data_IF_735140560353
#
_entry.id   IF_735140560353
#
_cell.length_a   1.000
_cell.length_b   1.000
_cell.length_c   1.000
_cell.angle_alpha   90.00
_cell.angle_beta   90.00
_cell.angle_gamma   90.00
#
_symmetry.space_group_name_H-M   'P 1'
#
loop_
_entity.id
_entity.type
_entity.pdbx_description
1 polymer ?
#
# COMPACT_ATOMS: atom_id res chain seq x y z
N UNK A 1 -2.59 -12.21 33.93
CA UNK A 1 -1.12 -11.92 33.75
C UNK A 1 -1.12 -10.76 32.58
N UNK A 2 -0.46 -9.65 32.77
CA UNK A 2 -0.32 -8.93 31.38
C UNK A 2 0.86 -8.87 31.15
N UNK A 3 1.48 -9.19 30.32
CA UNK A 3 2.86 -9.52 29.71
C UNK A 3 2.99 -8.76 29.01
N UNK A 4 3.81 -8.66 28.14
CA UNK A 4 4.28 -7.95 26.74
C UNK A 4 3.68 -9.37 25.65
N UNK A 5 3.49 -8.80 24.42
CA UNK A 5 3.28 -9.50 23.45
C UNK A 5 3.35 -9.34 22.32
N UNK A 6 4.61 -10.46 21.64
CA UNK A 6 5.18 -10.32 20.38
C UNK A 6 4.42 -11.44 19.61
N UNK A 7 3.45 -10.78 18.77
CA UNK A 7 2.29 -11.94 17.67
C UNK A 7 3.19 -11.60 16.59
N UNK A 8 2.73 -12.68 15.43
CA UNK A 8 3.27 -12.25 14.30
C UNK A 8 2.05 -13.01 13.18
N UNK A 9 1.91 -12.57 11.85
CA UNK A 9 1.01 -12.75 10.96
C UNK A 9 1.61 -12.60 9.65
N UNK A 10 0.68 -13.66 8.31
CA UNK A 10 1.23 -13.00 7.20
C UNK A 10 0.29 -12.00 6.71
N UNK A 11 0.44 -10.61 6.08
CA UNK A 11 -0.01 -9.78 5.14
C UNK A 11 0.68 -9.02 4.39
N UNK A 12 0.29 -8.93 3.24
CA UNK A 12 0.52 -7.98 2.25
C UNK A 12 1.83 -8.39 2.00
N UNK A 13 1.98 -9.34 1.67
CA UNK A 13 2.95 -10.58 1.50
C UNK A 13 4.41 -9.90 1.94
N UNK A 14 4.10 -10.35 2.97
CA UNK A 14 5.48 -10.20 4.32
C UNK A 14 4.45 -10.72 5.41
N UNK A 15 5.66 -10.94 6.17
CA UNK A 15 5.41 -11.63 8.13
C UNK A 15 5.22 -9.86 8.22
N UNK A 16 4.15 -9.68 9.40
CA UNK A 16 3.65 -8.27 10.19
C UNK A 16 3.89 -8.74 11.62
N UNK A 17 4.57 -8.20 12.63
CA UNK A 17 5.12 -8.36 13.72
C UNK A 17 4.64 -6.97 14.72
N UNK A 18 4.04 -7.40 15.42
CA UNK A 18 3.22 -6.28 16.64
C UNK A 18 4.39 -6.84 17.82
N UNK A 19 4.67 -5.52 18.37
CA UNK A 19 5.30 -5.87 19.66
C UNK A 19 4.69 -4.83 20.68
N UNK A 20 4.03 -5.46 21.31
CA UNK A 20 3.12 -4.52 22.26
C UNK A 20 2.94 -4.63 23.91
N UNK A 21 3.87 -3.63 24.55
CA UNK A 21 4.08 -3.83 25.51
C UNK A 21 3.14 -3.63 26.90
N UNK A 22 3.08 -3.66 27.90
CA UNK A 22 2.10 -3.60 28.81
C UNK A 22 1.46 -2.10 28.68
N UNK A 23 -0.08 -1.98 29.24
CA UNK A 23 -0.58 -0.72 28.94
C UNK A 23 -0.32 0.15 30.07
N UNK A 24 0.14 1.77 29.83
CA UNK A 24 0.43 2.79 30.82
C UNK A 24 -0.31 3.55 31.59
N UNK A 25 -1.76 3.49 30.78
CA UNK A 25 -2.67 3.92 31.11
C UNK A 25 -4.21 3.03 31.71
N UNK A 26 -4.92 3.15 32.87
CA UNK A 26 -5.84 1.90 33.40
C UNK A 26 -6.64 1.57 32.59
N UNK A 27 -7.26 2.30 31.64
CA UNK A 27 -8.45 2.08 30.24
C UNK A 27 -8.32 1.30 29.28
N UNK A 28 -6.69 1.17 28.96
CA UNK A 28 -5.82 0.78 27.47
C UNK A 28 -6.08 -0.17 27.59
N UNK A 29 -6.55 -1.32 26.78
CA UNK A 29 -6.70 -2.81 26.28
C UNK A 29 -5.72 -3.57 26.67
N UNK A 30 -5.82 -4.95 27.11
CA UNK A 30 -4.37 -5.67 27.26
C UNK A 30 -4.00 -6.00 25.90
N UNK A 31 -3.04 -5.99 26.32
CA UNK A 31 -1.68 -5.92 24.85
C UNK A 31 -2.45 -7.06 24.03
N UNK A 32 -3.01 -8.38 24.30
CA UNK A 32 -3.31 -9.04 23.11
C UNK A 32 -4.54 -8.38 22.85
N UNK A 33 -5.28 -8.13 23.31
CA UNK A 33 -6.60 -7.36 22.62
C UNK A 33 -6.44 -6.92 21.68
N UNK A 34 -5.57 -5.77 22.12
CA UNK A 34 -4.41 -4.61 21.29
C UNK A 34 -4.25 -5.65 19.68
N UNK A 35 -3.64 -6.53 20.16
CA UNK A 35 -2.65 -7.23 19.19
C UNK A 35 -4.07 -8.06 18.42
N UNK A 36 -4.94 -8.65 18.65
CA UNK A 36 -5.93 -9.15 17.76
C UNK A 36 -6.74 -7.79 16.98
N UNK A 37 -7.11 -6.76 17.60
CA UNK A 37 -7.78 -5.59 16.92
C UNK A 37 -6.84 -5.12 15.94
N UNK A 38 -5.39 -4.97 16.06
CA UNK A 38 -4.66 -4.53 15.03
C UNK A 38 -4.64 -5.34 13.84
N UNK A 39 -4.51 -6.35 14.50
CA UNK A 39 -4.17 -7.64 13.00
C UNK A 39 -5.58 -7.39 12.50
N UNK A 40 -6.61 -7.44 13.21
CA UNK A 40 -8.05 -7.26 12.13
C UNK A 40 -8.15 -6.31 11.00
N UNK A 41 -7.56 -5.02 11.83
CA UNK A 41 -7.44 -3.59 10.69
C UNK A 41 -6.36 -4.00 9.70
N UNK A 42 -5.13 -4.50 9.84
CA UNK A 42 -3.98 -4.88 9.45
C UNK A 42 -4.58 -5.45 7.94
N UNK A 43 -5.42 -6.84 8.05
CA UNK A 43 -6.11 -7.74 7.03
C UNK A 43 -7.39 -6.68 6.33
N UNK A 44 -7.63 -6.29 6.98
CA UNK A 44 -8.43 -5.02 6.21
C UNK A 44 -7.96 -4.46 5.57
N UNK A 45 -7.29 -3.58 5.93
CA UNK A 45 -6.28 -2.87 4.96
C UNK A 45 -5.57 -3.30 3.57
N UNK A 46 -5.05 -4.58 3.83
CA UNK A 46 -4.28 -5.44 2.65
C UNK A 46 -5.96 -5.59 2.00
N UNK A 47 -7.02 -6.05 2.40
CA UNK A 47 -8.23 -6.41 1.56
C UNK A 47 -8.30 -5.25 0.45
N UNK A 48 -8.86 -4.50 0.99
CA UNK A 48 -9.31 -2.98 0.65
C UNK A 48 -8.47 -2.47 -0.48
N UNK A 49 -7.10 -2.21 -0.54
CA UNK A 49 -6.17 -1.94 -1.43
C UNK A 49 -4.98 -2.92 -2.11
N UNK A 50 -5.26 -3.77 -2.08
CA UNK A 50 -4.83 -4.87 -2.90
C UNK A 50 -4.98 -4.72 -4.35
N UNK A 51 -4.40 -4.44 -5.33
CA UNK A 51 -4.88 -4.61 -6.60
C UNK A 51 -4.76 -5.82 -7.71
N UNK A 52 -4.80 -7.01 -6.34
CA UNK A 52 -4.62 -8.41 -6.41
C UNK A 52 -5.95 -8.92 -6.78
N UNK A 53 -6.56 -8.15 -6.03
CA UNK A 53 -7.69 -8.80 -5.00
C UNK A 53 -9.41 -8.15 -6.08
N UNK A 54 -9.73 -8.83 -6.49
CA UNK A 54 -11.12 -8.53 -7.20
C UNK A 54 -11.43 -8.30 -6.59
N UNK A 55 -12.56 -7.13 -6.53
CA UNK A 55 -13.38 -6.28 -6.10
C UNK A 55 -13.13 -5.49 -4.96
N UNK A 56 -11.79 -5.46 -4.51
CA UNK A 56 -11.15 -4.79 -3.52
C UNK A 56 -12.00 -3.09 -4.11
N UNK A 57 -10.94 -2.29 -3.07
CA UNK A 57 -12.00 -0.66 -3.72
C UNK A 57 -10.73 -0.21 -4.63
N UNK A 58 -9.55 -0.65 -3.90
CA UNK A 58 -8.64 -0.19 -5.48
C UNK A 58 -8.24 -0.72 -6.66
N UNK A 59 -8.81 -1.97 -6.61
CA UNK A 59 -9.38 -2.86 -8.10
C UNK A 59 -10.47 -1.98 -8.41
N UNK A 60 -11.38 -2.28 -7.60
CA UNK A 60 -12.66 -1.15 -8.52
C UNK A 60 -12.29 0.44 -8.47
N UNK A 61 -11.55 0.90 -8.27
CA UNK A 61 -11.06 2.04 -8.38
C UNK A 61 -10.44 1.81 -9.85
N UNK A 62 -9.49 1.03 -9.97
CA UNK A 62 -8.75 1.08 -10.98
C UNK A 62 -9.46 0.87 -12.19
N UNK A 63 -10.53 -0.34 -12.05
CA UNK A 63 -11.45 -0.44 -12.98
C UNK A 63 -12.71 0.68 -13.64
N UNK A 64 -12.58 1.59 -13.14
CA UNK A 64 -13.83 2.78 -13.27
C UNK A 64 -12.85 3.85 -14.17
N UNK A 65 -13.59 3.96 -15.23
CA UNK A 65 -13.34 4.85 -16.04
C UNK A 65 -13.49 6.36 -15.92
N UNK A 66 -14.36 6.94 -15.17
CA UNK A 66 -15.31 8.26 -14.89
C UNK A 66 -13.75 8.81 -14.38
N UNK A 67 -13.82 10.51 -14.86
CA UNK A 67 -12.78 11.12 -14.18
C UNK A 67 -12.83 11.35 -12.49
N UNK A 68 -14.35 11.08 -12.12
CA UNK A 68 -14.40 11.77 -10.47
C UNK A 68 -14.92 10.42 -9.89
N UNK A 69 -14.22 9.49 -9.02
CA UNK A 69 -14.42 8.29 -8.58
C UNK A 69 -14.71 8.67 -7.46
N UNK A 70 -15.50 8.03 -6.37
CA UNK A 70 -16.39 7.63 -5.17
C UNK A 70 -14.90 7.04 -4.28
N UNK A 71 -14.57 7.38 -3.15
CA UNK A 71 -13.75 6.47 -2.48
C UNK A 71 -13.80 6.88 -0.96
N UNK A 72 -13.53 6.11 -0.27
CA UNK A 72 -13.38 6.23 1.21
C UNK A 72 -12.13 6.49 1.95
N UNK A 73 -12.15 7.18 3.07
CA UNK A 73 -11.41 8.04 3.61
C UNK A 73 -10.08 7.08 3.54
N UNK A 74 -9.64 5.49 4.03
CA UNK A 74 -8.79 5.05 3.83
C UNK A 74 -8.10 4.96 2.04
N UNK A 75 -8.89 4.81 1.44
CA UNK A 75 -8.36 5.19 -0.10
C UNK A 75 -7.41 6.21 -0.57
N UNK A 76 -8.17 7.82 -0.30
CA UNK A 76 -8.20 8.82 -0.46
C UNK A 76 -6.51 8.76 0.61
N UNK A 77 -6.45 8.17 1.59
CA UNK A 77 -5.37 8.37 2.94
C UNK A 77 -4.48 7.69 1.86
N UNK A 78 -4.71 6.36 1.19
CA UNK A 78 -3.43 5.27 0.37
C UNK A 78 -3.17 6.36 -0.38
N UNK A 79 -4.09 7.06 -1.61
CA UNK A 79 -3.63 7.81 -2.78
C UNK A 79 -2.61 8.68 -1.79
N UNK A 80 -3.15 9.94 -0.65
CA UNK A 80 -2.35 10.78 -0.42
C UNK A 80 -0.67 10.44 -0.34
N UNK A 81 -1.21 9.45 0.30
CA UNK A 81 0.64 8.88 0.67
C UNK A 81 1.71 8.60 -0.56
N UNK A 82 0.66 8.23 -1.27
CA UNK A 82 1.40 7.92 -2.85
C UNK A 82 2.00 9.08 -3.80
N UNK A 83 1.04 10.46 -3.68
CA UNK A 83 1.21 11.40 -4.12
C UNK A 83 2.13 12.41 -3.07
N UNK A 84 2.42 11.98 -2.29
CA UNK A 84 3.30 12.82 -1.13
C UNK A 84 5.00 12.07 -1.68
N UNK A 85 4.53 11.01 -1.07
CA UNK A 85 5.89 10.18 -2.13
C UNK A 85 6.44 10.51 -3.59
N UNK A 86 5.62 10.46 -4.29
CA UNK A 86 5.88 11.45 -5.74
C UNK A 86 6.56 12.97 -5.48
N UNK A 87 5.58 13.84 -4.99
CA UNK A 87 6.35 15.01 -4.83
C UNK A 87 7.51 15.00 -4.08
N UNK A 88 7.69 14.20 -2.81
CA UNK A 88 9.20 14.55 -2.46
C UNK A 88 10.31 13.61 -2.86
N UNK A 89 10.13 12.73 -3.49
CA UNK A 89 11.10 11.77 -4.68
C UNK A 89 11.69 12.86 -6.38
N UNK A 90 10.66 13.87 -6.06
CA UNK A 90 10.81 14.41 -7.57
C UNK A 90 10.05 13.33 -8.65
N UNK A 91 9.05 12.61 -8.02
CA UNK A 91 8.57 11.11 -9.18
C UNK A 91 8.93 9.77 -9.61
N UNK A 92 10.33 9.83 -8.30
CA UNK A 92 11.37 8.47 -8.53
C UNK A 92 10.26 7.68 -7.93
N UNK A 93 9.60 8.08 -6.67
CA UNK A 93 8.24 6.79 -6.36
C UNK A 93 7.09 8.08 -7.13
N UNK A 94 6.37 7.19 -8.11
CA UNK A 94 5.34 7.00 -8.68
C UNK A 94 3.96 5.97 -8.74
N UNK A 95 2.57 6.55 -7.98
CA UNK A 95 1.89 5.51 -8.29
C UNK A 95 0.96 5.47 -8.88
N UNK A 96 0.97 5.62 -10.01
CA UNK A 96 0.76 5.51 -11.74
C UNK A 96 1.15 4.28 -12.27
N UNK A 97 2.11 3.52 -11.70
CA UNK A 97 3.17 2.34 -12.64
C UNK A 97 2.32 0.91 -12.41
N UNK A 98 0.72 1.21 -12.99
CA UNK A 98 0.66 -0.22 -12.68
C UNK A 98 0.84 -1.27 -14.04
N UNK A 99 0.57 0.01 -15.35
CA UNK A 99 0.56 -0.65 -16.78
C UNK A 99 2.00 -1.31 -16.82
N UNK A 100 3.26 -0.57 -16.36
CA UNK A 100 4.64 -0.60 -16.70
C UNK A 100 4.63 -2.03 -15.79
N UNK A 101 4.37 -2.17 -13.99
CA UNK A 101 4.51 -3.39 -13.63
C UNK A 101 3.72 -4.46 -14.39
N UNK A 102 2.70 -4.40 -14.65
CA UNK A 102 2.31 -5.58 -15.50
C UNK A 102 2.78 -5.92 -16.54
N UNK A 103 3.12 -4.76 -17.44
CA UNK A 103 4.40 -5.39 -18.74
C UNK A 103 5.97 -6.19 -18.22
N UNK A 104 6.06 -5.50 -16.72
CA UNK A 104 6.98 -6.30 -16.09
C UNK A 104 7.30 -7.62 -14.86
N UNK A 105 5.59 -8.11 -15.59
CA UNK A 105 5.82 -9.29 -14.45
C UNK A 105 5.02 -9.45 -13.33
N UNK A 106 4.61 -7.78 -12.92
CA UNK A 106 3.37 -8.37 -11.44
C UNK A 106 2.73 -7.86 -11.84
N UNK A 107 1.85 -8.74 -12.86
CA UNK A 107 0.43 -8.70 -13.31
C UNK A 107 -0.21 -9.63 -12.14
N UNK A 108 0.08 -10.27 -11.31
CA UNK A 108 -0.05 -11.15 -10.39
C UNK A 108 0.74 -11.04 -8.52
N UNK A 109 -0.32 -11.22 -7.76
CA UNK A 109 1.04 -11.24 -6.64
C UNK A 109 1.95 -11.99 -7.19
N UNK A 110 2.92 -11.99 -5.84
CA UNK A 110 4.14 -12.40 -5.99
C UNK A 110 4.23 -13.51 -4.81
N UNK A 111 3.16 -13.13 -3.83
CA UNK A 111 3.06 -13.61 -2.34
C UNK A 111 3.21 -15.42 -2.49
N UNK A 112 3.83 -16.03 -1.64
CA UNK A 112 4.49 -17.32 -1.68
C UNK A 112 4.82 -17.62 -2.99
N UNK A 113 5.35 -16.73 -4.12
CA UNK A 113 6.48 -17.36 -4.88
C UNK A 113 7.93 -17.31 -4.65
N UNK A 114 8.44 -18.52 -5.25
CA UNK A 114 10.02 -18.80 -5.02
C UNK A 114 10.92 -17.72 -5.58
N UNK A 115 11.64 -16.65 -4.80
CA UNK A 115 12.36 -15.75 -5.93
C UNK A 115 13.84 -16.55 -6.17
N UNK A 116 13.67 -15.85 -7.40
CA UNK A 116 15.29 -16.54 -7.74
C UNK A 116 16.23 -15.99 -6.62
N UNK A 117 17.64 -17.04 -6.88
CA UNK A 117 18.30 -16.67 -6.12
C UNK A 117 19.53 -15.38 -6.24
N UNK A 118 19.73 -14.96 -5.57
CA UNK A 118 21.01 -13.52 -5.54
C UNK A 118 21.69 -13.87 -6.73
N UNK A 119 22.50 -15.16 -6.75
CA UNK A 119 23.04 -15.34 -7.84
C UNK A 119 22.59 -15.32 -9.22
N UNK A 120 21.64 -15.84 -9.51
CA UNK A 120 20.47 -16.48 -10.22
C UNK A 120 20.37 -14.53 -11.39
N UNK A 121 19.56 -14.15 -10.29
CA UNK A 121 18.99 -12.44 -10.14
C UNK A 121 19.95 -11.70 -11.05
N UNK A 122 21.36 -11.79 -10.91
CA UNK A 122 22.56 -10.68 -11.08
C UNK A 122 23.31 -11.41 -12.12
N UNK A 123 22.96 -12.46 -12.03
CA UNK A 123 23.55 -13.03 -13.71
C UNK A 123 23.02 -12.22 -14.70
N UNK A 124 21.15 -12.11 -14.73
CA UNK A 124 20.69 -11.51 -15.75
C UNK A 124 20.55 -10.27 -15.69
N UNK A 125 20.68 -9.68 -14.53
CA UNK A 125 20.58 -8.13 -14.57
C UNK A 125 21.22 -7.54 -15.38
N UNK A 126 19.58 -6.43 -15.92
CA UNK A 126 20.41 -5.70 -16.82
C UNK A 126 21.51 -4.22 -16.14
N UNK A 127 22.36 -4.24 -16.76
CA UNK A 127 23.57 -2.66 -16.85
C UNK A 127 22.92 -1.99 -15.76
N UNK A 128 23.13 -1.79 -14.75
CA UNK A 128 22.52 -0.84 -13.69
C UNK A 128 22.92 0.81 -14.25
N UNK A 129 22.23 1.61 -14.32
CA UNK A 129 21.51 2.78 -14.27
C UNK A 129 21.10 3.66 -13.72
N UNK A 130 20.77 4.97 -13.06
CA UNK A 130 20.55 5.83 -12.31
C UNK A 130 18.88 5.41 -12.91
N UNK A 131 17.89 5.79 -11.99
CA UNK A 131 16.31 5.63 -12.37
C UNK A 131 16.15 7.22 -12.53
N UNK A 132 15.06 7.15 -13.45
CA UNK A 132 14.48 8.70 -13.63
C UNK A 132 13.27 8.46 -13.38
N UNK A 133 12.34 9.85 -13.09
CA UNK A 133 11.07 9.68 -13.21
C UNK A 133 10.38 9.70 -14.64
N UNK A 134 9.29 9.20 -14.26
CA UNK A 134 8.69 9.15 -16.30
C UNK A 134 8.51 10.72 -16.42
N UNK A 135 8.93 11.54 -17.16
CA UNK A 135 8.72 12.92 -17.80
C UNK A 135 7.71 13.38 -18.18
N UNK A 136 6.81 12.16 -18.28
CA UNK A 136 5.00 13.06 -18.83
C UNK A 136 4.05 12.81 -16.94
N UNK A 137 5.17 12.65 -15.56
CA UNK A 137 4.50 12.85 -14.71
C UNK A 137 3.04 12.64 -14.68
N UNK A 138 2.54 11.77 -15.09
CA UNK A 138 0.87 11.88 -14.88
C UNK A 138 0.25 11.78 -13.62
N UNK A 139 1.32 11.45 -12.29
CA UNK A 139 0.46 11.07 -11.12
C UNK A 139 0.32 12.99 -10.48
N UNK A 140 0.92 13.92 -11.29
CA UNK A 140 0.50 15.06 -11.33
C UNK A 140 -0.93 15.62 -11.54
N UNK A 141 -1.57 14.67 -12.26
CA UNK A 141 -2.98 14.71 -12.35
C UNK A 141 -4.00 14.21 -11.83
N UNK A 142 -3.35 13.70 -10.71
CA UNK A 142 -4.21 13.00 -9.22
C UNK A 142 -4.75 14.49 -8.54
N UNK A 143 -5.95 13.87 -8.43
CA UNK A 143 -6.36 14.76 -7.02
C UNK A 143 -7.20 14.39 -6.29
N UNK A 144 -7.39 14.28 -4.87
CA UNK A 144 -7.71 13.88 -3.61
C UNK A 144 -9.07 14.89 -3.34
N UNK A 145 -10.11 15.13 -3.44
CA UNK A 145 -11.14 15.62 -2.90
C UNK A 145 -11.68 15.37 -1.85
N UNK A 146 -11.50 16.16 -0.39
CA UNK A 146 -12.19 14.81 0.66
C UNK A 146 -13.19 15.49 0.99
N UNK A 147 -13.46 17.15 1.01
CA UNK A 147 -15.05 17.36 1.20
C UNK A 147 -16.23 16.80 0.21
N UNK A 148 -15.85 16.06 -0.83
CA UNK A 148 -16.86 15.32 -1.88
C UNK A 148 -16.59 13.82 -1.64
N UNK A 149 -15.43 13.46 -1.01
CA UNK A 149 -15.15 11.91 -0.81
C UNK A 149 -14.83 11.42 -2.15
N UNK A 150 -14.29 11.88 -3.08
CA UNK A 150 -13.56 11.44 -4.37
C UNK A 150 -12.61 11.42 -4.47
N UNK A 151 -11.85 10.54 -5.49
CA UNK A 151 -9.94 10.72 -6.29
C UNK A 151 -10.85 11.09 -7.87
N UNK A 152 -10.11 12.38 -8.24
CA UNK A 152 -10.02 13.09 -9.36
C UNK A 152 -8.86 13.00 -10.70
N UNK A 153 -9.11 12.28 -11.88
CA UNK A 153 -8.01 11.50 -12.54
C UNK A 153 -8.24 11.63 -13.79
N UNK A 154 -7.49 11.70 -14.78
CA UNK A 154 -7.23 11.24 -15.99
C UNK A 154 -8.27 9.69 -16.04
N UNK A 155 -9.29 9.62 -16.98
CA UNK A 155 -9.95 8.34 -17.49
C UNK A 155 -8.90 7.28 -17.89
N UNK A 156 -9.51 5.92 -16.91
CA UNK A 156 -8.85 5.01 -16.86
C UNK A 156 -6.83 4.72 -15.98
N UNK A 157 -6.88 5.83 -15.67
CA UNK A 157 -5.61 5.86 -14.92
C UNK A 157 -4.91 5.06 -14.08
N UNK A 158 -4.71 4.18 -13.69
CA UNK A 158 -4.31 3.32 -12.55
C UNK A 158 -3.45 3.20 -11.65
N UNK A 159 -3.77 3.16 -10.45
CA UNK A 159 -2.81 3.30 -8.99
C UNK A 159 -2.90 2.14 -8.79
N UNK A 160 -1.45 2.06 -8.01
CA UNK A 160 -1.24 1.33 -6.96
C UNK A 160 -0.59 2.13 -5.89
N UNK A 161 -0.73 1.03 -4.79
CA UNK A 161 -0.27 1.42 -3.03
C UNK A 161 0.75 0.97 -2.85
N UNK A 162 1.58 -0.04 -3.68
CA UNK A 162 2.67 -0.66 -3.19
C UNK A 162 3.65 -0.44 -2.24
N UNK A 163 4.32 0.91 -2.96
CA UNK A 163 4.91 1.88 -2.46
C UNK A 163 5.35 2.23 -1.11
N UNK A 164 3.72 2.84 -0.70
CA UNK A 164 3.81 3.97 0.32
C UNK A 164 2.61 3.49 1.11
N UNK A 165 2.13 1.63 1.15
CA UNK A 165 1.28 1.46 1.71
C UNK A 165 1.69 0.37 2.97
N UNK A 166 2.25 -0.16 3.18
CA UNK A 166 2.83 -0.66 4.39
C UNK A 166 3.32 0.07 5.73
N UNK A 167 3.95 1.28 4.83
CA UNK A 167 3.97 2.56 5.78
C UNK A 167 2.84 3.05 6.66
N UNK A 168 1.96 3.49 5.71
CA UNK A 168 0.72 4.03 5.99
C UNK A 168 -0.06 3.27 6.87
N UNK A 169 0.23 1.77 6.30
CA UNK A 169 -0.16 0.75 7.66
C UNK A 169 -0.01 0.72 9.01
N UNK A 170 1.67 0.84 9.16
CA UNK A 170 2.07 0.71 10.31
C UNK A 170 1.59 2.30 10.84
N UNK A 171 1.85 3.42 10.26
CA UNK A 171 1.45 4.69 10.70
C UNK A 171 -0.09 4.54 11.68
N UNK A 172 -1.11 4.23 10.76
CA UNK A 172 -2.52 3.85 11.00
C UNK A 172 -2.46 3.14 12.29
N UNK A 173 -1.77 2.13 12.22
CA UNK A 173 -1.90 0.94 13.46
C UNK A 173 -1.22 1.48 14.95
N UNK A 174 -0.03 2.66 14.91
CA UNK A 174 0.45 3.48 15.76
C UNK A 174 -0.72 4.18 16.49
N UNK A 175 -1.81 5.00 15.45
CA UNK A 175 -2.17 5.87 16.05
C UNK A 175 -3.45 5.08 16.55
N UNK A 176 -4.22 4.45 16.89
CA UNK A 176 -5.36 3.68 16.89
C UNK A 176 -5.29 3.12 18.57
#
# INVERSE_FOLDING_TARGET
MNQDVDYTFHAMGSDVRLLIGRPFVARAPAPLNAADRERAFVLAFAQRLSRFIPGSELSALNGDRRTAVPASDLLRAAVRAGLWAAERSGGLVDPTLVRALRGNGYARSLDGAVPASLRGALAVAPRRRPARPDPREPWRQIKVDDERGMIVRPPGLMLDTGGTGKGLCADAVAHR
#
